data_IF_203966482725
#
_entry.id   IF_203966482725
#
_cell.length_a   1.000
_cell.length_b   1.000
_cell.length_c   1.000
_cell.angle_alpha   90.00
_cell.angle_beta   90.00
_cell.angle_gamma   90.00
#
_symmetry.space_group_name_H-M   'P 1'
#
loop_
_entity.id
_entity.type
_entity.pdbx_description
1 polymer ?
#
# COMPACT_ATOMS: atom_id res chain seq x y z
N UNK A 1 -4.85 -7.11 42.62
CA UNK A 1 -5.22 -5.73 41.48
C UNK A 1 -5.22 -6.16 40.34
N UNK A 2 -6.01 -6.16 39.70
CA UNK A 2 -5.87 -6.07 38.18
C UNK A 2 -5.65 -4.64 37.89
N UNK A 3 -4.44 -4.62 37.00
CA UNK A 3 -4.18 -3.16 36.57
C UNK A 3 -5.11 -2.88 35.37
N UNK A 4 -5.55 -1.99 35.53
CA UNK A 4 -6.94 -1.13 34.77
C UNK A 4 -6.11 -0.74 33.56
N UNK A 5 -6.06 -1.38 32.66
CA UNK A 5 -5.19 -0.49 31.40
C UNK A 5 -6.29 0.17 30.77
N UNK A 6 -5.66 1.25 30.71
CA UNK A 6 -6.70 2.74 30.51
C UNK A 6 -6.44 2.61 28.39
N UNK A 7 -7.27 2.96 28.01
CA UNK A 7 -7.07 3.01 26.63
C UNK A 7 -6.06 3.97 26.22
N UNK A 8 -4.85 3.63 26.45
CA UNK A 8 -3.97 4.41 25.85
C UNK A 8 -4.11 5.02 24.50
N UNK A 9 -4.33 6.40 24.85
CA UNK A 9 -4.23 7.66 23.65
C UNK A 9 -4.00 7.08 22.03
N UNK A 10 -4.88 7.24 21.44
CA UNK A 10 -4.97 7.58 20.01
C UNK A 10 -3.04 7.11 19.65
N UNK A 11 -2.70 5.91 19.30
CA UNK A 11 -1.34 5.33 18.68
C UNK A 11 -1.62 5.02 17.21
N UNK A 12 -2.80 6.09 16.85
CA UNK A 12 -3.11 6.10 15.19
C UNK A 12 -2.15 7.59 14.65
N UNK A 13 -1.84 8.11 15.62
CA UNK A 13 -0.66 9.20 14.64
C UNK A 13 0.93 8.94 15.06
N UNK A 14 1.47 7.73 15.59
CA UNK A 14 3.15 7.58 15.56
C UNK A 14 3.11 6.46 14.70
N UNK A 15 4.39 6.77 13.58
CA UNK A 15 4.65 6.12 12.58
C UNK A 15 5.51 5.22 12.99
N UNK A 16 5.81 3.99 13.10
CA UNK A 16 6.49 3.34 13.54
C UNK A 16 8.06 3.26 13.31
N UNK A 17 9.15 2.71 13.63
CA UNK A 17 10.33 3.38 13.17
C UNK A 17 10.72 2.31 11.85
N UNK A 18 10.80 3.00 10.94
CA UNK A 18 11.56 2.55 9.71
C UNK A 18 10.09 2.36 8.95
N UNK A 19 8.54 3.29 9.27
CA UNK A 19 7.75 3.37 8.24
C UNK A 19 7.57 4.81 7.84
N UNK A 20 6.77 4.62 6.65
CA UNK A 20 7.09 6.02 5.35
C UNK A 20 5.37 6.87 6.00
N UNK A 21 4.77 8.02 6.30
CA UNK A 21 4.15 8.47 6.39
C UNK A 21 3.55 8.70 4.55
N UNK A 22 2.34 8.12 3.77
CA UNK A 22 2.17 8.45 2.43
C UNK A 22 1.00 9.75 2.52
N UNK A 23 0.27 10.22 3.57
CA UNK A 23 -0.82 11.05 3.92
C UNK A 23 -1.95 10.51 4.36
N UNK A 24 -3.09 11.36 3.98
CA UNK A 24 -4.59 10.58 4.40
C UNK A 24 -4.41 9.48 5.06
N UNK A 25 -4.06 9.51 6.44
CA UNK A 25 -3.86 8.11 7.43
C UNK A 25 -3.68 6.45 6.37
N UNK A 26 -2.93 6.97 5.35
CA UNK A 26 -1.84 5.83 4.57
C UNK A 26 -0.44 5.62 5.17
N UNK A 27 0.29 4.76 5.90
CA UNK A 27 1.22 4.44 6.05
C UNK A 27 2.09 2.84 6.02
N UNK A 28 3.07 3.28 5.58
CA UNK A 28 3.73 2.08 5.01
C UNK A 28 4.68 1.91 6.07
N UNK A 29 4.70 0.33 6.66
CA UNK A 29 5.36 0.03 7.87
C UNK A 29 6.55 -1.22 6.85
N UNK A 30 7.56 -0.98 7.69
CA UNK A 30 8.56 -1.92 8.02
C UNK A 30 8.18 -3.38 7.50
N UNK A 31 8.27 -4.23 6.91
CA UNK A 31 9.63 -4.44 5.89
C UNK A 31 9.51 -3.96 4.61
N UNK A 32 10.47 -3.61 3.68
CA UNK A 32 10.63 -3.06 2.50
C UNK A 32 11.58 -3.86 1.91
N UNK A 33 11.47 -3.94 0.65
CA UNK A 33 13.01 -4.35 0.00
C UNK A 33 13.60 -3.34 -0.31
N UNK A 34 15.09 -3.83 0.29
CA UNK A 34 16.21 -2.79 0.26
C UNK A 34 16.55 -1.79 -0.96
N UNK A 35 16.42 -3.01 -1.86
CA UNK A 35 16.72 -1.97 -3.74
C UNK A 35 16.05 -2.13 -4.33
N UNK A 36 16.01 -1.16 -5.11
CA UNK A 36 14.92 -1.09 -5.89
C UNK A 36 14.67 -2.15 -7.16
N UNK A 37 13.94 -2.63 -7.77
CA UNK A 37 13.94 -4.09 -8.55
C UNK A 37 13.22 -3.81 -9.42
N UNK A 38 13.75 -4.03 -10.75
CA UNK A 38 13.12 -4.06 -12.07
C UNK A 38 11.70 -4.35 -11.82
N UNK A 39 10.35 -4.17 -12.49
CA UNK A 39 9.45 -4.56 -13.05
C UNK A 39 9.74 -5.23 -13.92
N UNK A 40 8.70 -6.39 -14.23
CA UNK A 40 7.98 -6.61 -15.07
C UNK A 40 7.49 -5.95 -16.61
N UNK A 41 7.52 -5.82 -17.80
CA UNK A 41 7.07 -5.24 -18.71
C UNK A 41 5.43 -5.10 -18.42
N UNK A 42 4.65 -6.12 -18.05
CA UNK A 42 3.39 -5.46 -17.80
C UNK A 42 2.76 -5.15 -16.48
N UNK A 43 3.69 -4.96 -15.71
CA UNK A 43 3.25 -3.99 -14.25
C UNK A 43 4.05 -2.42 -14.62
N UNK A 44 5.26 -2.41 -15.54
CA UNK A 44 5.90 -1.30 -15.98
C UNK A 44 4.78 -0.55 -16.71
N UNK A 45 3.80 -1.11 -17.94
CA UNK A 45 3.11 -0.58 -18.64
C UNK A 45 1.68 0.07 -17.33
N UNK A 46 1.40 -1.03 -16.68
CA UNK A 46 0.31 -0.68 -15.75
C UNK A 46 0.83 0.24 -14.75
N UNK A 47 1.67 0.44 -14.55
CA UNK A 47 2.39 2.18 -13.46
C UNK A 47 2.21 3.23 -14.61
N UNK A 48 2.60 3.23 -15.97
CA UNK A 48 2.81 4.04 -16.63
C UNK A 48 0.90 4.60 -16.86
N UNK A 49 0.43 3.91 -17.54
CA UNK A 49 -0.83 4.23 -17.81
C UNK A 49 -1.38 5.27 -16.60
N UNK A 50 -1.19 4.55 -15.08
CA UNK A 50 -1.71 5.34 -13.70
C UNK A 50 -1.45 6.47 -13.63
N UNK A 51 0.11 6.49 -13.94
CA UNK A 51 0.84 7.92 -13.95
C UNK A 51 0.30 8.52 -14.93
N UNK A 52 -0.07 8.73 -16.42
CA UNK A 52 -0.29 9.38 -16.75
C UNK A 52 -2.12 9.98 -16.94
N UNK A 53 -2.73 9.06 -16.04
CA UNK A 53 -3.69 9.51 -15.87
C UNK A 53 -3.90 10.56 -14.51
N UNK A 54 -2.89 10.61 -13.78
CA UNK A 54 -2.65 11.08 -12.32
C UNK A 54 -1.73 12.42 -13.05
N UNK A 55 -1.52 12.94 -13.96
CA UNK A 55 -0.53 13.85 -14.71
C UNK A 55 0.77 14.01 -13.85
N UNK A 56 1.16 12.65 -13.54
CA UNK A 56 2.25 12.20 -12.33
C UNK A 56 3.75 13.36 -13.27
N UNK A 57 4.72 13.95 -13.19
CA UNK A 57 5.78 14.12 -13.56
C UNK A 57 6.74 13.39 -13.47
N UNK A 58 7.90 13.53 -14.80
CA UNK A 58 8.86 12.82 -14.98
C UNK A 58 8.67 11.36 -15.23
N UNK A 59 7.79 10.88 -15.87
CA UNK A 59 7.76 9.67 -16.21
C UNK A 59 8.17 8.48 -17.18
N UNK A 60 8.71 9.80 -18.21
CA UNK A 60 9.85 9.30 -18.81
C UNK A 60 11.20 9.02 -18.48
N UNK A 61 11.82 9.37 -17.19
CA UNK A 61 13.01 9.75 -16.79
C UNK A 61 13.28 8.31 -15.61
N UNK A 62 11.82 7.17 -15.03
CA UNK A 62 11.66 6.31 -13.93
C UNK A 62 12.63 5.39 -15.16
N UNK A 63 13.45 4.53 -14.32
CA UNK A 63 14.36 3.33 -14.71
C UNK A 63 13.74 1.94 -14.63
N UNK A 64 12.24 2.38 -14.39
CA UNK A 64 11.01 1.10 -14.34
C UNK A 64 11.39 0.10 -13.66
N UNK A 65 11.90 0.81 -12.38
CA UNK A 65 12.14 0.06 -11.05
C UNK A 65 11.14 0.88 -9.68
N UNK A 66 11.14 -0.02 -8.60
CA UNK A 66 9.71 -0.26 -7.78
C UNK A 66 10.58 -0.93 -6.40
N UNK A 67 10.51 -0.29 -5.39
CA UNK A 67 10.42 -0.88 -3.83
C UNK A 67 9.20 -1.39 -3.29
N UNK A 68 9.26 -2.95 -3.31
CA UNK A 68 8.10 -3.03 -2.25
C UNK A 68 8.08 -3.13 -0.92
N UNK A 69 7.05 -3.13 -0.54
CA UNK A 69 7.02 -2.73 0.79
C UNK A 69 5.84 -3.87 1.52
N UNK A 70 6.32 -4.43 2.68
CA UNK A 70 5.70 -5.77 2.73
C UNK A 70 3.95 -5.20 3.78
N UNK A 71 4.24 -4.29 4.27
CA UNK A 71 3.16 -3.63 5.15
C UNK A 71 2.48 -2.19 5.04
N UNK A 72 1.10 -2.16 4.50
CA UNK A 72 0.48 -1.35 4.76
C UNK A 72 -0.90 -1.07 5.62
N UNK A 73 -0.67 0.33 6.46
CA UNK A 73 -1.07 0.46 7.39
C UNK A 73 -3.03 1.75 6.94
N UNK A 74 -3.77 1.33 6.53
CA UNK A 74 -4.90 1.81 6.47
C UNK A 74 -5.58 3.07 7.14
N UNK A 75 -6.06 3.74 6.35
CA UNK A 75 -6.83 4.95 7.52
C UNK A 75 -7.73 4.68 8.42
N UNK A 76 -8.40 3.37 8.16
CA UNK A 76 -9.11 2.81 9.34
C UNK A 76 -7.98 2.32 10.36
N UNK A 77 -6.97 2.24 10.44
CA UNK A 77 -5.54 1.58 11.46
C UNK A 77 -5.55 -0.04 10.78
N UNK A 78 -6.46 -0.58 9.97
CA UNK A 78 -5.97 -1.77 9.47
C UNK A 78 -4.72 -2.23 8.95
N UNK A 79 -4.14 -3.31 9.02
CA UNK A 79 -2.60 -3.25 8.47
C UNK A 79 -3.04 -4.60 6.73
N UNK A 80 -2.64 -3.98 6.07
CA UNK A 80 -2.82 -4.58 4.93
C UNK A 80 -1.16 -5.65 4.35
N UNK A 81 -1.34 -6.51 3.84
CA UNK A 81 -0.19 -7.39 3.54
C UNK A 81 -0.17 -7.18 1.88
N UNK A 82 1.07 -7.21 1.84
CA UNK A 82 1.48 -7.43 -0.15
C UNK A 82 1.83 -8.95 -0.32
N UNK A 83 0.75 -8.93 -1.42
CA UNK A 83 1.28 -10.24 -2.13
C UNK A 83 2.84 -10.55 -1.91
N UNK A 84 4.08 -9.92 -2.52
CA UNK A 84 5.43 -9.96 -2.53
C UNK A 84 6.06 -10.38 -1.13
N UNK A 85 5.54 -9.84 0.45
CA UNK A 85 5.45 -10.04 1.79
C UNK A 85 5.34 -11.60 1.88
N UNK A 86 4.05 -11.64 1.69
CA UNK A 86 2.89 -13.46 1.80
C UNK A 86 3.96 -14.32 0.54
N UNK A 87 4.25 -14.25 -0.27
CA UNK A 87 4.71 -15.58 -1.41
C UNK A 87 6.32 -15.71 -0.66
N UNK A 88 6.91 -15.00 0.34
CA UNK A 88 8.24 -14.90 0.94
C UNK A 88 7.95 -15.93 1.94
N UNK A 89 6.72 -16.19 2.35
CA UNK A 89 6.96 -17.32 3.59
C UNK A 89 6.72 -18.28 3.28
N UNK A 90 7.53 -19.12 3.97
CA UNK A 90 7.92 -20.77 3.73
C UNK A 90 6.95 -21.40 4.26
N UNK A 91 5.59 -20.90 5.21
CA UNK A 91 4.77 -21.90 6.27
C UNK A 91 3.32 -20.94 5.11
N UNK A 92 2.60 -22.42 5.53
CA UNK A 92 0.98 -21.96 4.98
C UNK A 92 0.32 -21.34 5.85
N UNK A 93 0.09 -19.45 5.96
CA UNK A 93 -0.17 -18.63 6.62
C UNK A 93 -1.81 -18.77 6.74
N UNK A 94 -2.39 -19.27 7.57
CA UNK A 94 -3.83 -19.32 7.66
C UNK A 94 -4.75 -18.03 7.78
N UNK A 95 -5.07 -17.13 6.71
CA UNK A 95 -5.35 -16.34 6.05
C UNK A 95 -6.84 -15.44 6.88
N UNK A 96 -7.16 -14.50 7.86
CA UNK A 96 -8.22 -14.44 8.49
C UNK A 96 -8.62 -12.91 7.56
N UNK A 97 -7.85 -12.31 7.74
CA UNK A 97 -8.05 -10.64 7.26
C UNK A 97 -7.05 -9.90 6.16
N UNK A 98 -7.94 -10.55 4.87
CA UNK A 98 -7.92 -10.09 3.44
C UNK A 98 -8.71 -8.37 3.19
N UNK A 99 -7.88 -7.70 2.65
CA UNK A 99 -9.11 -6.70 2.05
C UNK A 99 -9.35 -6.41 0.93
N UNK A 100 -10.09 -6.24 1.14
CA UNK A 100 -10.51 -6.39 -0.84
C UNK A 100 -10.65 -4.64 -1.23
N UNK A 101 -10.07 -4.02 -1.73
CA UNK A 101 -9.90 -3.11 -2.37
C UNK A 101 -11.15 -2.49 -4.02
N UNK A 102 -11.95 -2.33 -3.69
CA UNK A 102 -12.92 -1.93 -5.14
C UNK A 102 -12.52 -0.70 -5.38
N UNK A 103 -12.34 -0.78 -6.75
CA UNK A 103 -11.32 0.59 -7.61
C UNK A 103 -13.09 0.98 -7.74
N UNK A 104 -13.39 2.40 -7.53
CA UNK A 104 -14.55 2.99 -7.99
C UNK A 104 -14.53 4.00 -9.12
N UNK A 105 -14.08 2.98 -10.30
CA UNK A 105 -14.47 3.52 -11.26
C UNK A 105 -15.36 3.53 -12.23
N UNK A 106 -16.63 4.15 -11.64
CA UNK A 106 -17.73 4.37 -12.50
C UNK A 106 -18.40 5.42 -11.97
N UNK A 107 -17.86 6.38 -12.62
CA UNK A 107 -18.92 7.74 -13.15
C UNK A 107 -18.40 8.16 -14.74
N UNK A 108 -18.72 7.40 -16.04
CA UNK A 108 -19.17 7.61 -17.06
C UNK A 108 -20.27 8.62 -17.07
N UNK A 109 -20.63 9.42 -16.56
CA UNK A 109 -21.69 10.24 -16.79
C UNK A 109 -22.25 10.00 -18.42
N UNK A 110 -22.54 9.29 -18.93
CA UNK A 110 -23.56 9.13 -20.33
C UNK A 110 -24.39 10.54 -20.33
N UNK A 111 -23.76 11.07 -21.36
CA UNK A 111 -25.20 12.49 -21.51
C UNK A 111 -26.25 11.68 -22.14
N UNK A 112 -27.74 11.42 -22.00
CA UNK A 112 -28.55 11.62 -22.13
C UNK A 112 -28.95 11.95 -23.55
N UNK A 113 -28.81 11.36 -24.58
CA UNK A 113 -29.68 12.71 -25.93
C UNK A 113 -30.92 12.18 -25.71
#
# INVERSE_FOLDING_TARGET
MMPTVLPSEDKSTQVPHGGKNLGNGYVLLHVCQSTAADVSEPEATAIMSLWEEKNWPNQDRWPRAVRRWARLRLPNGQIARSRWSESRSRRNLRKTTMVKFRDNKNEETVPCS
#
